data_IF_099440377429
#
_entry.id   IF_099440377429
#
_cell.length_a   1.000
_cell.length_b   1.000
_cell.length_c   1.000
_cell.angle_alpha   90.00
_cell.angle_beta   90.00
_cell.angle_gamma   90.00
#
_symmetry.space_group_name_H-M   'P 1'
#
loop_
_entity.id
_entity.type
_entity.pdbx_description
1 polymer ?
#
# COMPACT_ATOMS: atom_id res chain seq x y z
N UNK A 1 26.81 -1.05 21.11
CA UNK A 1 26.96 -0.43 20.23
C UNK A 1 26.00 -0.76 18.90
N UNK A 2 25.32 0.59 18.38
CA UNK A 2 24.25 0.47 17.44
C UNK A 2 25.24 0.98 16.09
N UNK A 3 25.85 0.51 14.81
CA UNK A 3 26.52 0.85 13.60
C UNK A 3 25.29 0.73 12.59
N UNK A 4 25.51 1.78 12.04
CA UNK A 4 24.72 1.93 10.46
C UNK A 4 25.76 1.78 9.86
N UNK A 5 25.08 0.82 8.60
CA UNK A 5 26.08 0.36 7.57
C UNK A 5 25.43 0.17 6.25
N UNK A 6 25.95 0.55 5.44
CA UNK A 6 25.42 0.48 3.91
C UNK A 6 26.33 -0.80 2.95
N UNK A 7 25.49 -1.36 2.58
CA UNK A 7 25.95 -3.00 1.93
C UNK A 7 24.95 -4.21 2.31
N UNK A 8 25.42 -5.40 1.84
CA UNK A 8 24.51 -6.82 1.41
C UNK A 8 24.87 -7.03 3.28
N UNK A 9 23.61 -7.15 4.14
CA UNK A 9 23.03 -7.98 5.10
C UNK A 9 23.98 -9.40 5.50
N UNK A 10 24.40 -9.79 4.18
CA UNK A 10 24.07 -11.41 4.36
C UNK A 10 26.17 -11.60 4.08
N UNK A 11 26.66 -10.29 3.97
CA UNK A 11 28.13 -10.33 4.19
C UNK A 11 29.06 -10.02 5.37
N UNK A 12 27.64 -9.36 6.41
CA UNK A 12 28.13 -9.20 7.77
C UNK A 12 28.74 -10.39 8.38
N UNK A 13 29.78 -10.26 9.29
CA UNK A 13 30.63 -11.12 9.99
C UNK A 13 29.91 -11.01 11.19
N UNK A 14 28.97 -10.52 11.54
CA UNK A 14 28.14 -10.70 13.00
C UNK A 14 27.32 -11.75 13.06
N UNK A 15 27.63 -12.10 14.59
CA UNK A 15 27.38 -13.68 15.02
C UNK A 15 25.71 -14.19 14.65
N UNK A 16 25.07 -13.68 14.28
CA UNK A 16 23.56 -13.26 14.07
C UNK A 16 23.37 -12.88 12.76
N UNK A 17 22.44 -13.36 12.01
CA UNK A 17 21.95 -12.40 11.31
C UNK A 17 20.08 -12.32 11.19
N UNK A 18 19.31 -11.09 10.91
CA UNK A 18 18.11 -11.11 10.61
C UNK A 18 17.60 -11.67 9.20
N UNK A 19 16.44 -12.10 9.40
CA UNK A 19 15.54 -12.14 7.96
C UNK A 19 14.41 -11.82 8.55
N UNK A 20 13.83 -10.77 7.31
CA UNK A 20 12.81 -10.79 7.62
C UNK A 20 11.66 -11.67 6.83
N UNK A 21 10.66 -12.56 7.46
CA UNK A 21 9.64 -13.42 6.81
C UNK A 21 8.41 -13.29 6.96
N UNK A 22 7.59 -13.80 6.59
CA UNK A 22 6.47 -13.90 6.86
C UNK A 22 5.50 -14.67 7.42
N UNK A 23 4.35 -15.20 7.79
CA UNK A 23 4.12 -16.45 8.74
C UNK A 23 3.37 -17.69 7.70
N UNK A 24 3.47 -17.70 6.67
CA UNK A 24 2.57 -18.57 5.69
C UNK A 24 3.92 -19.33 5.00
N UNK A 25 5.15 -19.34 5.33
CA UNK A 25 6.26 -20.52 4.63
C UNK A 25 6.84 -19.96 2.99
N UNK A 26 6.73 -18.38 2.40
CA UNK A 26 6.92 -18.51 1.17
C UNK A 26 8.19 -17.43 1.61
N UNK A 27 9.50 -17.54 0.49
CA UNK A 27 10.70 -16.76 0.98
C UNK A 27 11.46 -16.55 -0.50
N UNK A 28 10.01 -15.68 -1.09
CA UNK A 28 9.50 -15.73 -2.88
C UNK A 28 10.60 -13.72 -3.28
N UNK A 29 11.32 -13.41 -2.23
CA UNK A 29 10.91 -12.24 -2.91
C UNK A 29 12.34 -11.04 -2.21
N UNK A 30 13.20 -10.41 -2.30
CA UNK A 30 14.09 -9.22 -1.52
C UNK A 30 15.04 -10.24 -0.32
N UNK A 31 15.24 -9.76 0.82
CA UNK A 31 16.40 -10.21 1.22
C UNK A 31 15.94 -11.94 1.59
N UNK A 32 14.37 -12.70 1.96
CA UNK A 32 14.15 -13.87 2.52
C UNK A 32 14.46 -14.41 1.00
N UNK A 33 14.32 -14.14 0.21
CA UNK A 33 15.29 -15.01 -0.97
C UNK A 33 16.26 -15.45 -1.07
N UNK A 34 17.05 -14.18 -0.72
CA UNK A 34 18.82 -14.25 -0.67
C UNK A 34 19.23 -15.05 0.53
N UNK A 35 18.24 -14.96 1.67
CA UNK A 35 18.49 -16.16 2.39
C UNK A 35 18.19 -17.69 2.29
N UNK A 36 17.03 -17.79 1.56
CA UNK A 36 16.58 -19.32 1.36
C UNK A 36 17.54 -19.45 0.08
N UNK A 37 18.18 -18.84 -0.45
CA UNK A 37 19.29 -19.61 -1.08
C UNK A 37 20.55 -19.34 -0.50
N UNK A 38 20.89 -18.67 0.33
CA UNK A 38 22.16 -18.89 1.01
C UNK A 38 22.19 -19.75 2.25
N UNK A 39 20.92 -19.82 2.51
CA UNK A 39 20.80 -21.34 4.27
C UNK A 39 19.52 -21.64 3.59
N UNK A 40 20.09 -22.58 3.44
CA UNK A 40 18.75 -23.59 2.72
C UNK A 40 18.06 -24.72 4.12
N UNK A 41 18.94 -24.64 5.12
CA UNK A 41 18.48 -25.49 6.45
C UNK A 41 17.34 -25.13 7.13
N UNK A 42 17.90 -23.37 6.74
CA UNK A 42 17.48 -22.40 7.71
C UNK A 42 15.88 -22.32 6.87
N UNK A 43 15.83 -22.44 5.59
CA UNK A 43 14.73 -22.19 4.85
C UNK A 43 13.63 -23.59 5.41
N UNK A 44 13.79 -24.13 5.37
CA UNK A 44 13.83 -26.13 5.62
C UNK A 44 12.98 -26.09 6.83
N UNK A 45 13.57 -25.55 7.99
CA UNK A 45 12.94 -25.35 9.31
C UNK A 45 12.07 -24.21 9.47
N UNK A 46 12.36 -22.91 8.89
CA UNK A 46 11.17 -22.28 8.76
C UNK A 46 9.79 -22.79 8.23
N UNK A 47 9.83 -23.45 6.67
CA UNK A 47 8.78 -23.70 6.03
C UNK A 47 7.73 -24.73 7.50
N UNK A 48 8.74 -25.67 7.59
CA UNK A 48 8.01 -26.57 8.56
C UNK A 48 7.54 -25.81 9.58
N UNK A 49 8.20 -24.80 10.49
CA UNK A 49 7.23 -24.17 11.44
C UNK A 49 6.21 -23.53 10.75
N UNK A 50 6.51 -22.35 9.81
CA UNK A 50 4.85 -22.03 9.23
C UNK A 50 3.66 -22.69 8.62
N UNK A 51 4.20 -24.21 7.97
CA UNK A 51 3.57 -25.18 7.69
C UNK A 51 2.82 -25.99 8.82
N UNK A 52 3.20 -25.64 10.07
CA UNK A 52 2.89 -26.27 11.54
C UNK A 52 2.04 -25.12 12.35
N UNK A 53 2.21 -23.76 11.55
CA UNK A 53 1.64 -22.84 12.35
C UNK A 53 2.29 -22.42 14.31
N UNK A 54 3.32 -22.70 13.98
CA UNK A 54 4.19 -22.37 14.91
C UNK A 54 4.68 -20.88 15.25
N UNK A 55 5.10 -20.70 13.82
CA UNK A 55 5.57 -19.44 13.83
C UNK A 55 4.83 -18.05 13.78
N UNK A 56 4.24 -17.20 14.13
CA UNK A 56 3.49 -16.33 14.31
C UNK A 56 4.62 -14.46 14.74
N UNK A 57 3.42 -13.61 14.30
CA UNK A 57 3.91 -12.40 14.67
C UNK A 57 4.24 -11.90 16.24
N UNK A 58 6.01 -11.41 16.57
CA UNK A 58 5.69 -11.15 17.91
C UNK A 58 6.36 -12.52 18.69
N UNK A 59 6.56 -13.41 17.71
CA UNK A 59 7.69 -14.74 17.94
C UNK A 59 8.94 -14.60 17.00
N UNK A 60 10.02 -15.07 17.26
CA UNK A 60 11.05 -15.48 16.59
C UNK A 60 11.42 -16.85 16.47
N UNK A 61 11.56 -17.71 15.35
CA UNK A 61 12.32 -18.48 14.20
C UNK A 61 13.52 -18.63 14.90
N UNK A 62 14.88 -18.76 15.56
CA UNK A 62 16.16 -19.12 15.84
C UNK A 62 16.64 -20.72 14.94
N UNK A 63 17.48 -20.44 13.79
CA UNK A 63 17.98 -21.30 13.52
C UNK A 63 19.78 -21.03 13.17
N UNK A 64 20.25 -22.66 13.17
CA UNK A 64 21.77 -22.30 12.70
C UNK A 64 22.20 -23.20 11.30
N UNK A 65 22.71 -22.24 10.64
CA UNK A 65 23.45 -23.17 9.74
C UNK A 65 25.25 -23.12 10.00
N UNK A 66 25.74 -24.14 9.29
CA UNK A 66 26.97 -24.50 9.30
C UNK A 66 27.70 -23.67 8.41
N UNK A 67 28.37 -22.86 7.91
CA UNK A 67 29.14 -22.17 6.83
C UNK A 67 30.39 -23.06 6.43
N UNK A 68 30.52 -23.12 5.14
CA UNK A 68 31.91 -23.81 4.48
C UNK A 68 32.91 -23.92 5.23
N UNK A 69 33.15 -22.82 5.82
CA UNK A 69 34.39 -22.46 7.21
C UNK A 69 34.10 -23.44 8.03
N UNK A 70 33.11 -24.03 8.32
CA UNK A 70 32.47 -24.59 9.48
C UNK A 70 32.28 -23.64 10.80
N UNK A 71 32.47 -22.22 10.41
CA UNK A 71 31.78 -20.97 11.37
C UNK A 71 30.14 -21.23 11.58
N UNK A 72 29.59 -21.50 12.52
CA UNK A 72 27.88 -21.64 13.03
C UNK A 72 27.56 -20.03 12.52
N UNK A 73 26.41 -20.12 11.92
CA UNK A 73 25.74 -18.62 11.75
C UNK A 73 24.06 -18.89 12.04
N UNK A 74 23.94 -17.70 13.03
CA UNK A 74 22.76 -17.73 13.84
C UNK A 74 21.96 -16.93 12.93
N UNK A 75 20.83 -17.53 12.44
CA UNK A 75 19.97 -16.76 11.43
C UNK A 75 18.21 -16.69 12.62
N UNK A 76 17.95 -15.65 13.02
CA UNK A 76 16.55 -14.90 13.31
C UNK A 76 15.71 -14.79 11.98
N UNK A 77 15.01 -15.43 11.98
CA UNK A 77 13.64 -15.63 11.48
C UNK A 77 12.80 -14.57 12.18
N UNK A 78 12.73 -13.20 11.50
CA UNK A 78 11.27 -12.18 12.26
C UNK A 78 10.30 -11.45 11.22
N UNK A 79 8.96 -12.78 11.82
CA UNK A 79 8.01 -12.33 11.04
C UNK A 79 7.35 -10.70 11.06
N UNK A 80 7.98 -10.03 9.86
CA UNK A 80 7.31 -8.81 9.68
C UNK A 80 5.98 -8.75 8.58
N UNK A 81 5.41 -10.09 8.32
CA UNK A 81 3.94 -10.26 8.11
C UNK A 81 3.33 -11.24 8.21
N UNK A 82 1.81 -11.37 8.44
CA UNK A 82 1.29 -12.13 8.27
C UNK A 82 0.92 -12.95 6.71
N UNK A 83 0.84 -12.33 6.01
CA UNK A 83 0.97 -13.32 4.24
C UNK A 83 2.10 -12.54 3.31
N UNK A 84 2.67 -12.93 2.72
CA UNK A 84 3.75 -12.41 1.63
C UNK A 84 3.13 -11.35 0.62
N UNK A 85 2.04 -11.35 0.65
CA UNK A 85 0.96 -10.74 0.00
C UNK A 85 0.26 -9.05 0.60
N UNK A 86 0.59 -9.53 2.22
CA UNK A 86 -0.22 -8.32 3.07
C UNK A 86 1.14 -7.52 3.33
N UNK A 87 0.68 -5.84 3.69
CA UNK A 87 1.64 -5.21 4.43
C UNK A 87 2.69 -5.52 5.43
N UNK A 88 3.56 -4.54 5.55
CA UNK A 88 4.02 -4.92 7.26
C UNK A 88 3.16 -3.71 8.32
N UNK A 89 3.23 -3.83 9.40
CA UNK A 89 2.67 -3.20 10.19
C UNK A 89 3.53 -2.46 11.54
N UNK A 90 4.08 -1.56 12.12
CA UNK A 90 4.79 -0.89 13.32
C UNK A 90 4.42 -1.82 14.68
N UNK A 91 3.43 -2.75 14.81
CA UNK A 91 2.99 -3.51 16.18
C UNK A 91 3.90 -4.51 15.66
N UNK A 92 4.04 -4.96 14.69
CA UNK A 92 4.58 -6.27 13.87
C UNK A 92 6.59 -6.30 14.72
N UNK A 93 6.67 -5.06 14.09
CA UNK A 93 8.36 -5.03 14.38
C UNK A 93 8.53 -4.42 16.24
N UNK A 94 7.63 -3.42 16.87
CA UNK A 94 7.75 -3.11 17.91
C UNK A 94 7.42 -4.88 19.11
N UNK A 95 6.76 -5.85 18.29
CA UNK A 95 6.08 -7.10 19.53
C UNK A 95 7.17 -8.32 18.66
N UNK A 96 7.98 -7.70 17.83
CA UNK A 96 9.27 -8.51 17.27
C UNK A 96 10.56 -8.72 17.90
N UNK A 97 11.03 -7.04 17.96
CA UNK A 97 12.11 -6.34 18.62
C UNK A 97 12.10 -6.44 20.22
N UNK A 98 10.57 -6.41 20.87
CA UNK A 98 10.37 -7.34 22.10
C UNK A 98 11.12 -8.60 22.15
N UNK A 99 10.92 -9.33 21.59
CA UNK A 99 11.23 -10.53 21.79
C UNK A 99 12.96 -10.90 21.22
N UNK A 100 13.15 -10.18 20.78
CA UNK A 100 14.94 -9.83 19.81
C UNK A 100 15.50 -9.86 20.84
N UNK A 101 15.17 -8.68 22.05
CA UNK A 101 16.25 -8.16 22.85
C UNK A 101 16.06 -9.38 23.77
N UNK A 102 14.66 -10.44 24.38
CA UNK A 102 15.39 -11.35 25.05
C UNK A 102 15.84 -12.80 24.22
N UNK A 103 15.80 -12.96 23.40
CA UNK A 103 16.82 -13.84 22.53
C UNK A 103 18.19 -13.57 22.52
N UNK A 104 18.61 -11.95 22.41
CA UNK A 104 19.74 -11.18 22.24
C UNK A 104 20.66 -12.28 23.77
N UNK A 105 19.56 -11.44 25.10
CA UNK A 105 20.15 -11.71 26.55
C UNK A 105 20.33 -13.23 26.29
N UNK A 106 19.59 -13.92 26.25
CA UNK A 106 18.92 -15.33 26.28
C UNK A 106 20.25 -16.22 25.98
N UNK A 107 20.48 -15.44 24.27
CA UNK A 107 21.73 -16.70 23.62
C UNK A 107 23.15 -16.00 23.89
N UNK A 108 23.35 -15.02 25.00
CA UNK A 108 24.29 -14.22 24.87
C UNK A 108 25.00 -14.21 23.73
N UNK A 109 24.30 -13.12 22.28
CA UNK A 109 24.49 -13.42 21.26
C UNK A 109 25.67 -11.52 21.61
N UNK A 110 26.96 -11.77 20.62
CA UNK A 110 27.59 -10.69 20.78
C UNK A 110 27.96 -9.86 19.88
N UNK A 111 27.45 -10.01 18.72
CA UNK A 111 26.91 -8.94 17.85
C UNK A 111 25.98 -9.86 16.66
N UNK A 112 25.06 -8.76 15.77
CA UNK A 112 23.96 -9.13 14.93
C UNK A 112 23.97 -8.38 13.99
N UNK A 113 23.40 -8.24 13.09
CA UNK A 113 22.80 -7.57 11.90
C UNK A 113 21.72 -7.44 11.66
N UNK A 114 20.67 -6.70 11.22
CA UNK A 114 19.87 -6.43 11.30
C UNK A 114 19.16 -5.34 9.81
N UNK A 115 18.38 -6.03 9.09
CA UNK A 115 17.94 -5.23 8.20
C UNK A 115 16.52 -4.02 8.04
N UNK A 116 16.46 -3.44 7.28
CA UNK A 116 15.28 -2.14 7.51
C UNK A 116 14.09 -3.13 7.93
N UNK A 117 13.74 -3.26 8.74
CA UNK A 117 12.40 -4.04 9.09
C UNK A 117 11.28 -3.92 8.27
N UNK A 118 10.37 -4.05 7.88
CA UNK A 118 9.43 -4.27 7.30
C UNK A 118 9.21 -2.40 6.28
N UNK A 119 10.07 -2.28 6.09
CA UNK A 119 10.68 -0.54 5.39
C UNK A 119 10.70 -1.16 3.99
N UNK A 120 11.10 -1.98 2.99
CA UNK A 120 10.70 -2.42 2.05
C UNK A 120 9.17 -2.97 1.27
N UNK A 121 9.56 -4.28 1.10
CA UNK A 121 8.64 -4.81 0.75
C UNK A 121 7.08 -4.81 1.62
N UNK A 122 7.09 -4.75 2.92
CA UNK A 122 6.19 -3.94 3.91
C UNK A 122 5.53 -2.61 3.93
N UNK A 123 6.42 -1.68 2.99
CA UNK A 123 5.91 -0.29 3.02
C UNK A 123 6.05 0.49 4.56
N UNK A 124 6.57 0.51 5.03
CA UNK A 124 6.97 1.04 6.95
C UNK A 124 7.54 2.45 6.15
N UNK A 125 7.45 3.49 6.68
CA UNK A 125 8.20 4.53 6.72
C UNK A 125 9.66 3.84 7.30
N UNK A 126 10.83 4.05 6.78
CA UNK A 126 12.32 3.99 7.13
C UNK A 126 12.58 4.52 8.57
N UNK A 127 12.42 6.04 8.73
CA UNK A 127 13.15 6.99 9.71
C UNK A 127 11.97 6.29 10.97
N UNK A 128 10.66 6.08 10.94
CA UNK A 128 10.10 5.97 12.17
C UNK A 128 10.38 4.44 12.71
N UNK A 129 10.73 3.24 11.71
CA UNK A 129 11.36 2.11 11.63
C UNK A 129 12.53 2.39 12.61
N UNK A 130 13.71 3.08 12.10
CA UNK A 130 14.81 3.40 12.75
C UNK A 130 14.31 3.78 14.29
N UNK A 131 13.68 4.62 14.40
CA UNK A 131 13.39 5.15 15.64
C UNK A 131 12.94 4.28 16.70
N UNK A 132 12.55 3.23 16.36
CA UNK A 132 11.87 2.13 17.37
C UNK A 132 12.84 1.13 17.49
N UNK A 133 13.96 1.08 16.32
CA UNK A 133 14.63 -0.12 16.54
C UNK A 133 16.07 0.64 17.52
N UNK A 134 15.87 2.56 17.36
CA UNK A 134 16.87 2.81 18.34
C UNK A 134 16.69 2.71 19.98
N UNK A 135 15.05 2.80 20.06
CA UNK A 135 14.47 2.82 21.33
C UNK A 135 15.03 1.57 21.97
N UNK A 136 14.60 0.34 21.28
CA UNK A 136 14.32 -1.09 22.13
C UNK A 136 15.93 -1.69 22.05
N UNK A 137 16.88 -1.26 20.82
CA UNK A 137 18.10 -1.44 21.05
C UNK A 137 19.55 -1.42 21.57
N UNK A 138 19.45 0.05 21.63
CA UNK A 138 19.75 1.47 22.55
C UNK A 138 20.69 0.71 23.69
N UNK A 139 20.22 0.31 24.54
CA UNK A 139 20.73 -0.41 25.65
C UNK A 139 20.94 -1.94 26.24
N UNK A 140 21.08 -2.59 24.72
CA UNK A 140 20.76 -3.76 24.68
C UNK A 140 22.80 -4.09 24.49
N UNK A 141 23.37 -5.12 25.17
CA UNK A 141 24.93 -5.60 25.70
C UNK A 141 25.12 -6.26 24.18
N UNK A 142 25.15 -5.70 22.68
CA UNK A 142 25.13 -6.72 21.74
C UNK A 142 26.13 -5.25 20.92
N UNK A 143 26.78 -5.76 20.13
CA UNK A 143 27.39 -5.22 18.93
C UNK A 143 25.99 -5.46 17.58
N UNK A 144 25.45 -4.25 17.41
CA UNK A 144 24.23 -3.93 16.47
C UNK A 144 25.02 -3.62 15.27
N UNK A 145 24.40 -3.90 14.12
CA UNK A 145 24.87 -3.63 12.61
C UNK A 145 23.50 -3.31 12.03
N UNK A 146 23.01 -1.98 12.04
CA UNK A 146 21.77 -1.61 11.06
C UNK A 146 21.61 -1.92 9.67
N UNK A 147 21.55 -2.00 8.40
CA UNK A 147 21.81 -2.02 7.05
C UNK A 147 20.45 -1.00 6.89
N UNK A 148 21.16 -0.16 6.39
CA UNK A 148 20.09 1.26 6.08
C UNK A 148 19.61 1.10 4.45
N UNK A 149 18.02 1.25 4.10
CA UNK A 149 17.99 1.06 2.57
C UNK A 149 18.76 1.80 2.15
N UNK A 150 19.31 0.37 1.23
CA UNK A 150 20.56 0.86 0.29
C UNK A 150 20.02 1.85 -1.25
N UNK A 151 20.04 2.19 -1.74
CA UNK A 151 19.54 2.98 -3.45
C UNK A 151 20.11 2.21 -4.25
N UNK A 152 20.62 1.23 -4.22
CA UNK A 152 20.74 0.07 -5.19
C UNK A 152 19.59 -1.20 -5.06
N UNK A 153 19.31 -1.20 -3.68
CA UNK A 153 18.10 -1.82 -3.68
C UNK A 153 16.54 -1.23 -3.61
N UNK A 154 16.61 0.35 -3.45
CA UNK A 154 15.24 0.99 -4.04
C UNK A 154 15.48 1.10 -5.28
N UNK A 155 16.14 0.96 -6.13
CA UNK A 155 16.69 0.67 -7.48
C UNK A 155 16.27 -0.08 -8.21
N UNK A 156 16.53 -1.38 -7.37
CA UNK A 156 16.27 -2.57 -7.34
C UNK A 156 14.49 -2.96 -7.43
N UNK A 157 13.62 -2.36 -6.51
CA UNK A 157 12.86 -2.46 -6.11
C UNK A 157 11.78 -1.53 -7.01
N UNK A 158 12.47 -0.56 -7.95
CA UNK A 158 11.54 0.56 -8.85
C UNK A 158 12.23 -0.84 -9.87
N UNK A 159 12.72 -1.08 -10.33
CA UNK A 159 12.97 -2.01 -11.13
C UNK A 159 11.62 -3.23 -11.48
N UNK A 160 11.48 -3.66 -10.05
CA UNK A 160 10.79 -4.59 -10.04
C UNK A 160 9.13 -4.20 -10.00
N UNK A 161 8.98 -2.85 -9.63
CA UNK A 161 7.85 -2.19 -10.10
C UNK A 161 6.66 -2.77 -11.67
N UNK A 162 5.50 -2.92 -10.76
CA UNK A 162 4.70 -3.23 -12.37
C UNK A 162 4.30 -1.99 -13.14
N UNK A 163 4.75 -2.56 -14.54
CA UNK A 163 4.66 -1.29 -15.72
C UNK A 163 3.27 -0.35 -15.57
N UNK A 164 3.69 0.74 -15.51
CA UNK A 164 2.81 1.71 -15.71
C UNK A 164 1.73 1.49 -17.28
N UNK A 165 0.28 1.49 -17.31
CA UNK A 165 -0.66 1.98 -18.37
C UNK A 165 -1.75 3.52 -18.55
N UNK A 166 -2.10 3.91 -19.54
CA UNK A 166 -2.41 5.08 -19.18
C UNK A 166 -3.53 5.24 -18.24
N UNK A 167 -4.44 4.32 -17.93
CA UNK A 167 -5.60 3.87 -16.83
C UNK A 167 -5.38 3.89 -15.62
N UNK A 168 -3.38 3.34 -15.22
CA UNK A 168 -3.47 3.08 -13.86
C UNK A 168 -2.33 4.59 -13.61
N UNK A 169 -1.98 5.14 -14.47
CA UNK A 169 -1.07 6.54 -14.68
C UNK A 169 -2.06 7.71 -13.82
N UNK A 170 -2.99 7.89 -15.05
CA UNK A 170 -4.30 8.57 -14.58
C UNK A 170 -5.23 8.41 -13.47
N UNK A 171 -5.20 7.51 -12.99
CA UNK A 171 -6.21 6.79 -11.35
C UNK A 171 -4.87 7.37 -10.89
N UNK A 172 -3.82 6.88 -10.36
CA UNK A 172 -2.81 6.91 -9.89
C UNK A 172 -2.86 8.39 -9.28
N UNK A 173 -2.18 9.53 -10.33
CA UNK A 173 -2.36 10.56 -10.68
C UNK A 173 -3.34 11.41 -9.89
N UNK A 174 -4.47 11.21 -9.70
CA UNK A 174 -5.95 11.83 -9.07
C UNK A 174 -5.69 11.21 -7.20
N UNK A 175 -5.77 10.25 -7.09
CA UNK A 175 -5.46 9.49 -6.12
C UNK A 175 -4.30 10.44 -4.92
N UNK A 176 -2.86 10.43 -5.53
CA UNK A 176 -1.74 11.17 -5.06
C UNK A 176 -2.55 13.12 -4.50
N UNK A 177 -2.87 13.26 -5.55
CA UNK A 177 -4.30 14.62 -5.73
C UNK A 177 -5.31 14.54 -4.11
N UNK A 178 -5.30 13.23 -4.19
CA UNK A 178 -6.51 12.85 -3.11
C UNK A 178 -5.89 13.23 -1.76
N UNK A 179 -4.50 12.20 -1.71
CA UNK A 179 -4.09 12.47 -0.34
C UNK A 179 -3.09 13.28 -0.15
N UNK A 180 -2.73 14.03 -0.80
CA UNK A 180 -2.14 15.74 -0.87
C UNK A 180 -3.59 16.73 -0.27
N UNK A 181 -4.64 17.01 -0.33
CA UNK A 181 -5.63 17.29 -0.26
C UNK A 181 -6.14 16.48 1.36
N UNK A 182 -5.17 15.54 2.16
CA UNK A 182 -5.52 14.71 3.35
C UNK A 182 -6.60 13.84 3.30
N UNK A 183 -6.87 12.84 2.61
CA UNK A 183 -7.95 12.26 2.46
C UNK A 183 -6.75 10.61 2.14
N UNK A 184 -7.57 9.79 2.63
CA UNK A 184 -6.77 8.30 2.57
C UNK A 184 -7.59 8.00 0.86
N UNK A 185 -6.78 6.93 0.16
CA UNK A 185 -6.96 6.10 -0.87
C UNK A 185 -7.79 4.92 -0.32
N UNK A 186 -8.91 4.62 -1.07
CA UNK A 186 -9.68 3.55 -0.72
C UNK A 186 -10.21 2.92 -1.67
N UNK A 187 -10.45 1.76 -1.98
CA UNK A 187 -11.50 0.61 -3.21
C UNK A 187 -12.33 1.81 -3.32
N UNK A 188 -13.47 2.59 -3.01
CA UNK A 188 -14.35 3.25 -2.68
C UNK A 188 -13.62 4.59 -3.40
N UNK A 189 -12.80 5.59 -2.82
CA UNK A 189 -12.36 6.62 -3.47
C UNK A 189 -11.71 6.04 -4.89
N UNK A 190 -10.79 5.16 -5.15
CA UNK A 190 -10.65 4.68 -6.40
C UNK A 190 -12.24 4.45 -7.38
N UNK A 191 -12.92 3.74 -7.13
CA UNK A 191 -14.52 3.60 -7.92
C UNK A 191 -14.63 4.92 -8.32
N UNK A 192 -15.00 6.30 -7.32
CA UNK A 192 -15.13 7.34 -8.04
C UNK A 192 -14.33 8.25 -9.16
N UNK A 193 -13.17 8.03 -8.58
CA UNK A 193 -12.11 8.59 -9.08
C UNK A 193 -12.01 8.12 -10.82
N UNK A 194 -12.05 6.54 -10.67
CA UNK A 194 -12.53 6.02 -11.87
C UNK A 194 -13.81 6.53 -12.54
N UNK A 195 -14.98 6.45 -12.18
CA UNK A 195 -15.81 7.00 -12.41
C UNK A 195 -15.68 8.24 -13.27
N UNK A 196 -15.24 9.37 -12.54
CA UNK A 196 -15.12 10.90 -13.14
C UNK A 196 -13.89 11.10 -14.45
N UNK A 197 -12.74 10.12 -14.11
CA UNK A 197 -11.82 10.06 -14.95
C UNK A 197 -12.65 9.76 -16.68
N UNK A 198 -13.76 8.82 -16.37
CA UNK A 198 -14.34 8.34 -17.81
C UNK A 198 -15.02 8.96 -18.46
N UNK A 199 -15.72 10.00 -17.09
CA UNK A 199 -16.90 11.56 -17.03
C UNK A 199 -15.98 12.86 -18.00
N UNK A 200 -14.63 12.39 -17.69
CA UNK A 200 -13.97 13.46 -18.79
C UNK A 200 -13.35 13.22 -19.98
N UNK A 201 -13.65 12.08 -19.90
CA UNK A 201 -13.50 11.33 -21.35
C UNK A 201 -12.34 10.66 -21.72
N UNK A 202 -11.67 9.57 -20.70
CA UNK A 202 -11.26 8.67 -20.02
C UNK A 202 -11.82 7.00 -20.27
N UNK A 203 -13.30 6.94 -21.16
CA UNK A 203 -14.27 5.76 -21.36
C UNK A 203 -13.11 4.67 -22.18
N UNK A 204 -12.35 4.95 -23.27
CA UNK A 204 -11.98 3.96 -23.81
C UNK A 204 -11.07 3.52 -23.55
N UNK A 205 -10.33 4.48 -22.47
CA UNK A 205 -8.83 3.88 -22.08
C UNK A 205 -9.39 2.98 -20.22
N UNK A 206 -10.47 3.54 -20.09
CA UNK A 206 -10.70 2.43 -18.46
C UNK A 206 -11.62 1.01 -19.26
N UNK A 207 -12.83 1.38 -19.82
CA UNK A 207 -13.45 0.26 -20.50
C UNK A 207 -14.00 0.15 -19.03
N UNK A 208 -14.73 0.69 -18.08
CA UNK A 208 -16.15 0.74 -16.98
C UNK A 208 -17.09 0.75 -17.47
N UNK A 209 -17.65 0.29 -16.63
CA UNK A 209 -19.36 -0.15 -16.79
C UNK A 209 -19.74 0.20 -15.52
N UNK A 210 -20.04 1.01 -15.01
CA UNK A 210 -20.94 1.70 -13.87
C UNK A 210 -22.29 1.57 -13.72
N UNK A 211 -22.90 0.80 -12.57
CA UNK A 211 -24.35 0.47 -11.89
C UNK A 211 -24.73 1.17 -11.12
N UNK A 212 -26.00 1.11 -10.55
CA UNK A 212 -26.42 1.98 -9.58
C UNK A 212 -25.86 1.24 -8.04
N UNK A 213 -25.17 1.25 -6.92
CA UNK A 213 -24.65 0.21 -5.88
C UNK A 213 -24.93 0.98 -4.37
N UNK A 214 -24.65 0.36 -3.36
CA UNK A 214 -24.98 0.92 -2.58
C UNK A 214 -24.09 2.49 -2.05
N UNK A 215 -22.98 2.09 -2.23
CA UNK A 215 -22.47 3.66 -2.12
C UNK A 215 -22.23 4.48 -3.16
N UNK A 216 -23.73 4.62 -4.11
CA UNK A 216 -23.12 5.43 -5.63
C UNK A 216 -22.74 4.62 -6.84
N UNK A 217 -22.26 4.98 -8.26
CA UNK A 217 -22.16 4.05 -8.80
C UNK A 217 -20.78 3.54 -8.44
N UNK A 218 -21.00 2.44 -9.30
CA UNK A 218 -19.88 1.34 -8.83
C UNK A 218 -19.62 0.47 -10.61
N UNK A 219 -18.56 -0.06 -10.63
CA UNK A 219 -18.11 -0.88 -11.90
C UNK A 219 -17.55 -2.28 -11.09
N UNK A 220 -16.82 -2.66 -10.12
CA UNK A 220 -16.37 -4.01 -9.22
C UNK A 220 -15.01 -3.96 -10.22
N UNK A 221 -14.42 -3.29 -11.14
CA UNK A 221 -13.49 -3.60 -11.78
C UNK A 221 -12.20 -2.85 -11.69
N UNK A 222 -12.40 -1.68 -10.77
CA UNK A 222 -10.95 -1.20 -10.43
C UNK A 222 -10.47 -1.95 -9.40
N UNK A 223 -11.42 -2.85 -8.64
CA UNK A 223 -10.46 -3.30 -7.54
C UNK A 223 -9.27 -4.14 -7.92
N UNK A 224 -9.34 -4.97 -9.18
CA UNK A 224 -8.13 -5.05 -10.37
C UNK A 224 -7.03 -4.44 -10.55
N UNK A 225 -7.55 -3.41 -10.99
CA UNK A 225 -6.18 -2.54 -11.19
C UNK A 225 -5.76 -2.22 -9.38
N UNK A 226 -5.87 -1.82 -9.03
CA UNK A 226 -5.71 -1.50 -6.95
C UNK A 226 -4.85 -2.96 -7.12
N UNK A 227 -5.49 -4.30 -7.21
CA UNK A 227 -4.59 -5.27 -6.94
C UNK A 227 -3.45 -5.52 -7.53
N UNK A 228 -2.92 -5.05 -8.68
CA UNK A 228 -1.81 -4.82 -9.84
C UNK A 228 -0.75 -3.80 -9.17
N UNK A 229 -1.42 -2.94 -8.69
CA UNK A 229 -0.65 -1.84 -8.45
C UNK A 229 -0.03 -1.82 -6.76
N UNK A 230 -0.69 -3.00 -6.23
CA UNK A 230 -0.05 -3.18 -4.46
C UNK A 230 1.04 -4.00 -5.10
N UNK A 231 2.13 -3.33 -3.85
CA UNK A 231 2.91 -3.69 -3.97
C UNK A 231 4.26 -3.17 -4.86
N UNK A 232 3.77 -1.63 -5.36
CA UNK A 232 4.17 -0.91 -6.59
C UNK A 232 4.18 0.50 -6.22
N UNK A 233 2.85 1.09 -5.93
CA UNK A 233 2.69 2.03 -6.11
C UNK A 233 1.15 2.29 -5.03
N UNK A 234 0.77 1.64 -4.95
CA UNK A 234 -0.06 1.39 -3.53
C UNK A 234 0.18 -0.10 -2.39
N UNK A 235 -0.01 -0.21 -1.50
CA UNK A 235 0.17 -1.31 -0.16
C UNK A 235 -1.42 -1.35 0.34
N UNK A 236 -1.46 -2.74 0.63
CA UNK A 236 -2.79 -3.07 1.38
C UNK A 236 -3.75 -3.34 0.65
N UNK A 237 -3.78 -3.66 -0.83
CA UNK A 237 -5.03 -4.00 -1.57
C UNK A 237 -4.56 -5.22 -1.61
N UNK A 238 -3.99 -6.33 -1.63
CA UNK A 238 -3.21 -7.69 -1.97
C UNK A 238 -4.22 -8.62 -2.08
N UNK A 239 -5.95 -8.55 -1.65
CA UNK A 239 -6.90 -10.26 -1.71
C UNK A 239 -7.90 -9.79 -2.49
N UNK A 240 -8.45 -8.01 -2.55
CA UNK A 240 -9.26 -7.42 -3.38
C UNK A 240 -10.68 -7.86 -2.20
N UNK A 241 -10.35 -7.74 -1.17
CA UNK A 241 -11.95 -8.19 -0.34
C UNK A 241 -11.90 -6.93 0.84
N UNK A 242 -10.57 -6.16 0.85
CA UNK A 242 -10.76 -5.14 1.60
C UNK A 242 -12.05 -4.07 1.61
N UNK A 243 -12.72 -3.80 3.06
CA UNK A 243 -13.76 -2.95 3.49
C UNK A 243 -13.42 -1.71 2.04
N UNK A 244 -14.92 -1.19 1.20
CA UNK A 244 -15.05 0.07 0.32
C UNK A 244 -13.89 1.03 1.43
N UNK A 245 -14.13 1.60 2.25
CA UNK A 245 -13.34 2.79 3.10
C UNK A 245 -12.14 2.19 3.59
N UNK A 246 -11.68 1.34 4.03
CA UNK A 246 -10.34 0.81 4.18
C UNK A 246 -8.86 1.20 3.44
N UNK A 247 -8.57 1.73 4.57
CA UNK A 247 -6.89 2.61 3.87
C UNK A 247 -6.40 1.87 2.95
N UNK A 248 -5.42 2.07 2.02
CA UNK A 248 -4.48 1.92 1.23
C UNK A 248 -3.38 2.93 1.12
N UNK A 249 -2.47 2.28 1.62
CA UNK A 249 -1.04 2.77 1.72
C UNK A 249 -0.77 3.45 0.50
N UNK A 250 0.05 4.79 0.01
CA UNK A 250 0.40 5.36 -1.22
C UNK A 250 1.71 4.98 -0.99
N UNK A 251 2.60 5.10 -2.20
CA UNK A 251 3.93 4.90 -2.21
C UNK A 251 4.50 5.86 -2.77
N UNK A 252 4.68 7.09 -1.95
CA UNK A 252 5.35 8.96 -2.16
C UNK A 252 6.41 8.54 -3.21
N UNK A 253 7.68 7.85 -3.28
CA UNK A 253 8.50 8.04 -4.40
C UNK A 253 8.04 7.27 -5.38
N UNK A 254 6.84 6.96 -5.80
CA UNK A 254 6.12 6.28 -7.12
C UNK A 254 5.63 7.35 -7.59
N UNK A 255 5.62 8.88 -7.16
CA UNK A 255 4.76 9.60 -7.54
C UNK A 255 5.19 10.47 -9.19
N UNK A 256 6.82 10.55 -8.99
CA UNK A 256 7.47 10.81 -9.65
C UNK A 256 7.47 10.28 -11.30
N UNK A 257 7.05 8.54 -10.92
CA UNK A 257 7.14 7.77 -12.09
C UNK A 257 5.81 7.82 -12.87
N UNK A 258 5.06 8.03 -11.99
CA UNK A 258 3.73 8.39 -12.55
C UNK A 258 3.63 9.52 -13.16
N UNK A 259 4.27 11.06 -12.76
CA UNK A 259 4.51 11.80 -13.59
C UNK A 259 5.54 12.05 -14.83
N UNK A 260 6.40 11.51 -14.58
CA UNK A 260 7.31 11.49 -15.91
C UNK A 260 7.17 10.56 -17.18
N UNK A 261 5.47 9.47 -16.49
CA UNK A 261 5.01 8.44 -17.41
C UNK A 261 4.26 9.43 -18.13
N UNK A 262 3.69 10.57 -17.57
CA UNK A 262 2.38 11.18 -18.20
C UNK A 262 2.61 12.22 -18.85
N UNK A 263 3.99 12.70 -18.59
CA UNK A 263 4.54 13.98 -18.96
C UNK A 263 4.95 13.79 -20.78
N UNK A 264 5.20 12.75 -21.42
CA UNK A 264 5.56 12.44 -22.60
C UNK A 264 4.47 12.86 -23.32
N UNK A 265 4.50 13.25 -24.66
CA UNK A 265 3.98 14.34 -25.69
C UNK A 265 2.54 13.04 -25.51
N UNK A 266 3.03 11.69 -26.31
CA UNK A 266 1.31 11.03 -26.59
C UNK A 266 0.25 11.15 -25.51
N UNK A 267 0.38 11.22 -24.05
CA UNK A 267 0.01 11.41 -23.12
C UNK A 267 -0.98 13.01 -23.05
N UNK A 268 -0.70 13.74 -23.54
CA UNK A 268 -1.29 15.17 -23.45
C UNK A 268 -2.53 15.15 -23.08
N UNK A 269 -3.76 14.50 -24.17
CA UNK A 269 -4.58 14.21 -23.95
C UNK A 269 -5.17 13.96 -22.46
N UNK A 270 -4.90 12.50 -22.02
CA UNK A 270 -4.28 12.14 -20.80
C UNK A 270 -4.70 12.92 -19.53
N UNK A 271 -3.06 13.73 -20.19
CA UNK A 271 -3.04 15.03 -18.44
C UNK A 271 -4.49 15.94 -18.60
N UNK A 272 -5.08 16.82 -19.98
CA UNK A 272 -6.15 17.11 -19.40
C UNK A 272 -7.10 16.57 -18.84
N UNK A 273 -7.55 15.29 -19.05
CA UNK A 273 -8.31 14.79 -18.82
C UNK A 273 -8.35 15.04 -17.10
N UNK A 274 -7.05 14.47 -16.74
CA UNK A 274 -6.47 14.44 -14.95
C UNK A 274 -6.82 15.87 -14.60
N UNK A 275 -6.01 16.79 -15.18
CA UNK A 275 -6.71 18.34 -14.56
C UNK A 275 -7.60 18.43 -14.61
N UNK A 276 -8.46 18.50 -15.52
CA UNK A 276 -9.85 18.35 -15.77
C UNK A 276 -10.85 17.92 -14.37
N UNK A 277 -10.50 16.54 -14.12
CA UNK A 277 -10.85 15.62 -12.84
C UNK A 277 -10.20 16.41 -11.77
N UNK A 278 -9.28 16.90 -11.41
CA UNK A 278 -8.75 17.45 -9.92
C UNK A 278 -9.20 18.61 -10.17
N UNK A 279 -9.43 19.42 -10.64
CA UNK A 279 -10.07 20.35 -10.66
C UNK A 279 -11.56 20.28 -10.37
N UNK A 280 -12.39 19.45 -10.86
CA UNK A 280 -13.85 19.34 -10.55
C UNK A 280 -13.78 18.80 -8.82
N UNK A 281 -12.85 17.35 -8.75
CA UNK A 281 -12.83 17.48 -7.19
C UNK A 281 -12.41 18.08 -5.80
N UNK A 282 -11.44 19.24 -6.58
CA UNK A 282 -11.15 20.50 -5.83
C UNK A 282 -12.12 20.50 -4.64
N UNK A 283 -12.01 20.29 -3.36
CA UNK A 283 -12.48 20.81 -2.41
C UNK A 283 -13.82 19.42 -1.61
N UNK A 284 -14.09 18.01 -2.75
CA UNK A 284 -15.14 17.15 -2.96
C UNK A 284 -14.55 15.93 -2.47
N UNK A 285 -12.52 15.92 -2.41
CA UNK A 285 -12.16 14.46 -1.87
C UNK A 285 -12.68 13.92 -0.98
N UNK A 286 -13.44 14.57 -0.07
CA UNK A 286 -13.69 13.17 1.25
C UNK A 286 -14.62 12.22 0.95
N UNK A 287 -14.97 10.73 1.73
CA UNK A 287 -16.08 10.09 1.04
C UNK A 287 -17.20 10.98 1.04
N UNK A 288 -17.88 12.15 1.82
CA UNK A 288 -18.79 12.41 1.39
C UNK A 288 -19.20 13.27 0.07
N UNK A 289 -18.27 13.76 -0.32
CA UNK A 289 -17.87 14.34 -1.35
C UNK A 289 -17.77 14.00 -2.74
N UNK A 290 -17.46 12.36 -2.72
CA UNK A 290 -17.10 12.03 -3.28
C UNK A 290 -18.52 10.87 -3.97
N UNK A 291 -19.06 10.73 -3.00
CA UNK A 291 -20.12 9.74 -2.85
C UNK A 291 -21.80 10.46 -3.38
N UNK A 292 -21.59 11.94 -3.10
CA UNK A 292 -22.40 13.01 -3.81
C UNK A 292 -22.45 13.35 -4.99
N UNK A 293 -21.16 13.77 -5.30
CA UNK A 293 -20.86 13.75 -6.51
C UNK A 293 -21.35 12.93 -7.48
N UNK A 294 -20.96 11.91 -7.35
CA UNK A 294 -20.90 10.19 -8.04
C UNK A 294 -22.17 9.98 -8.41
N UNK A 295 -23.28 10.07 -7.77
CA UNK A 295 -24.39 9.98 -7.26
C UNK A 295 -25.63 10.29 -8.09
N UNK A 296 -25.02 11.75 -7.79
CA UNK A 296 -26.25 13.34 -8.57
C UNK A 296 -25.33 13.06 -9.91
N UNK A 297 -24.11 12.54 -10.05
CA UNK A 297 -24.00 13.23 -11.99
C UNK A 297 -24.55 12.04 -12.40
N UNK A 298 -24.67 10.69 -11.96
CA UNK A 298 -24.97 9.37 -12.01
C UNK A 298 -26.50 9.42 -12.75
N UNK A 299 -27.26 10.41 -11.25
CA UNK A 299 -28.79 10.20 -11.80
C UNK A 299 -28.66 11.07 -12.73
N UNK A 300 -28.10 12.17 -12.84
CA UNK A 300 -28.68 13.21 -14.38
C UNK A 300 -28.17 12.26 -15.48
N UNK A 301 -27.64 11.88 -15.62
CA UNK A 301 -26.71 10.96 -16.82
C UNK A 301 -27.84 9.96 -16.98
N UNK A 302 -27.90 8.96 -16.30
CA UNK A 302 -28.81 8.41 -16.81
C UNK A 302 -30.52 8.00 -16.82
N UNK A 303 -30.75 9.62 -15.88
CA UNK A 303 -32.29 9.67 -15.77
C UNK A 303 -32.74 11.20 -16.74
N UNK A 304 -31.69 11.33 -17.23
CA UNK A 304 -32.20 12.74 -17.60
C UNK A 304 -32.86 13.69 -17.06
N UNK A 305 -32.74 13.96 -15.55
CA UNK A 305 -33.41 15.11 -14.84
C UNK A 305 -32.08 15.83 -14.34
N UNK A 306 -32.31 17.58 -14.22
CA UNK A 306 -31.88 18.04 -14.19
C UNK A 306 -32.34 18.99 -12.67
N UNK A 307 -33.22 19.19 -12.61
CA UNK A 307 -33.80 20.25 -11.51
C UNK A 307 -33.46 19.22 -10.00
N UNK A 308 -33.65 20.19 -8.73
CA UNK A 308 -33.09 19.65 -7.34
C UNK A 308 -34.56 18.86 -7.13
N UNK A 309 -35.59 19.32 -7.26
CA UNK A 309 -36.62 18.24 -6.79
C UNK A 309 -36.75 16.86 -7.30
N UNK A 310 -36.24 16.57 -8.76
CA UNK A 310 -36.27 15.48 -9.45
C UNK A 310 -35.09 14.61 -8.94
N UNK A 311 -33.82 15.15 -8.86
CA UNK A 311 -32.77 14.51 -8.33
C UNK A 311 -33.08 14.18 -6.77
N UNK A 312 -33.38 15.22 -5.99
CA UNK A 312 -33.80 14.84 -4.64
C UNK A 312 -34.88 13.34 -4.68
N UNK A 313 -36.03 13.05 -5.88
CA UNK A 313 -36.57 12.19 -5.46
C UNK A 313 -35.93 11.25 -5.77
N UNK A 314 -34.94 10.94 -7.47
CA UNK A 314 -34.33 9.52 -7.57
C UNK A 314 -33.10 9.64 -6.35
N UNK A 315 -32.81 10.25 -5.48
CA UNK A 315 -31.77 9.96 -4.28
C UNK A 315 -32.69 9.24 -3.39
N UNK A 316 -33.87 9.71 -3.31
CA UNK A 316 -34.67 9.04 -1.95
C UNK A 316 -34.93 7.65 -2.39
N UNK A 317 -35.19 7.52 -3.69
CA UNK A 317 -35.47 6.31 -4.74
C UNK A 317 -34.72 5.39 -4.89
N UNK A 318 -33.45 6.08 -4.47
CA UNK A 318 -31.97 5.27 -4.70
C UNK A 318 -31.91 3.98 -3.16
N UNK A 319 -31.99 4.35 -2.39
CA UNK A 319 -31.82 4.19 -0.99
C UNK A 319 -32.30 4.86 0.19
N UNK A 320 -32.24 4.34 1.25
CA UNK A 320 -32.80 4.72 2.55
C UNK A 320 -31.36 5.76 2.75
N UNK A 321 -29.77 4.72 2.43
CA UNK A 321 -29.57 5.76 3.29
C UNK A 321 -28.80 6.94 2.17
N UNK A 322 -29.11 7.07 0.99
CA UNK A 322 -29.38 8.29 0.06
C UNK A 322 -30.24 9.13 0.86
N UNK A 323 -31.41 8.95 0.87
CA UNK A 323 -32.30 9.80 1.98
C UNK A 323 -31.51 10.65 2.94
N UNK A 324 -31.24 9.64 3.98
CA UNK A 324 -30.44 10.44 5.37
C UNK A 324 -29.63 10.64 5.21
N UNK A 325 -28.50 10.46 3.95
CA UNK A 325 -26.88 11.04 4.22
C UNK A 325 -26.78 12.49 3.48
N UNK A 326 -28.12 12.69 2.06
CA UNK A 326 -27.87 13.65 1.35
C UNK A 326 -29.18 14.85 1.90
N UNK A 327 -29.59 14.56 3.06
CA UNK A 327 -30.98 14.79 3.40
C UNK A 327 -30.95 17.06 3.28
N UNK A 328 -30.03 17.42 3.21
CA UNK A 328 -29.97 18.72 3.04
C UNK A 328 -29.62 19.11 1.51
N UNK A 329 -30.81 20.04 1.62
CA UNK A 329 -31.06 20.53 -0.40
C UNK A 329 -29.92 21.49 -0.58
N UNK A 330 -28.97 21.76 0.50
CA UNK A 330 -28.01 22.59 0.03
C UNK A 330 -27.09 21.58 -0.49
N UNK A 331 -26.82 20.63 -0.32
CA UNK A 331 -25.56 19.43 -0.52
C UNK A 331 -26.18 19.22 -2.09
N UNK A 332 -26.89 18.69 -2.61
CA UNK A 332 -28.10 18.38 -3.97
C UNK A 332 -27.67 19.98 -4.84
N UNK A 333 -27.62 20.73 -4.25
CA UNK A 333 -27.82 22.54 -4.98
C UNK A 333 -26.29 22.63 -5.11
N UNK A 334 -25.39 22.57 -4.60
CA UNK A 334 -23.80 23.17 -4.83
C UNK A 334 -23.06 21.68 -5.68
N UNK A 335 -23.51 20.18 -5.04
CA UNK A 335 -23.24 18.97 -6.84
C UNK A 335 -23.28 18.99 -7.88
N UNK A 336 -24.93 19.62 -7.78
CA UNK A 336 -25.44 19.84 -9.51
C UNK A 336 -24.73 21.23 -10.10
N UNK A 337 -24.39 22.52 -9.19
CA UNK A 337 -24.03 23.38 -9.83
C UNK A 337 -22.25 23.40 -10.07
N UNK A 338 -21.46 22.20 -9.07
CA UNK A 338 -20.54 22.45 -9.45
C UNK A 338 -20.09 21.28 -10.89
N UNK A 339 -21.23 20.00 -11.15
CA UNK A 339 -21.39 19.38 -12.03
C UNK A 339 -21.80 20.09 -13.36
N UNK A 340 -22.45 21.05 -13.11
CA UNK A 340 -22.98 21.75 -14.53
C UNK A 340 -21.91 22.80 -15.38
N UNK A 341 -20.94 23.35 -13.97
CA UNK A 341 -19.54 24.04 -14.46
C UNK A 341 -18.86 23.53 -14.71
N UNK A 342 -18.78 22.22 -14.92
CA UNK A 342 -17.22 21.14 -15.64
C UNK A 342 -17.92 20.23 -16.18
N UNK A 343 -18.80 19.32 -16.55
CA UNK A 343 -19.47 18.87 -17.04
C UNK A 343 -20.07 19.08 -18.15
N UNK A 344 -20.77 19.95 -18.46
CA UNK A 344 -21.38 20.34 -19.77
C UNK A 344 -20.97 20.63 -20.99
#
# INVERSE_FOLDING_TARGET
MIHYKIGNLLDSEAEALVNTVNTVGVMGKGIALQFKNRFPNNFKLYFNACKNKELKVGQLLITEEETLLKEKKIIINFPTKTDWRLPSEYKYIEDGLAELVNVIKERNIKSIAIPPLGSGNGGLDWNRVKQVLETYLSEVNCEIFIYEPNAAIQEALKKERIKLTPARAMLLSVLYELARNGEFVSEFASEKIAYFLQRFGAKKIFNLDFQPNFYGPYSGKVKHVLYHLNGSYIMGYSSKDKKPFEELGIVPDAESEVTEFLEKPEYAEHRAIIEKTKSFLAGFYSPFGLELLSTIDFIITEKNVHTQEAITKELEDWSNRKKTLFTNPNFVRVATKNIQQHLK
#
